data_IF_075232928491
#
_entry.id   IF_075232928491
#
_cell.length_a   1.000
_cell.length_b   1.000
_cell.length_c   1.000
_cell.angle_alpha   90.00
_cell.angle_beta   90.00
_cell.angle_gamma   90.00
#
_symmetry.space_group_name_H-M   'P 1'
#
loop_
_entity.id
_entity.type
_entity.pdbx_description
1 polymer ?
#
# COMPACT_ATOMS: atom_id res chain seq x y z
N UNK A 1 -12.35 28.55 5.79
CA UNK A 1 -12.71 27.98 4.56
C UNK A 1 -11.83 26.91 3.42
N UNK A 2 -11.76 25.67 4.12
CA UNK A 2 -10.74 25.14 3.35
C UNK A 2 -11.41 24.20 2.56
N UNK A 3 -11.07 24.57 1.42
CA UNK A 3 -12.34 24.11 0.11
C UNK A 3 -12.15 22.14 0.62
N UNK A 4 -13.09 21.58 0.11
CA UNK A 4 -12.94 20.21 -0.09
C UNK A 4 -11.82 19.46 -1.29
N UNK A 5 -11.39 20.42 -2.22
CA UNK A 5 -10.46 20.13 -3.00
C UNK A 5 -8.78 20.32 -2.23
N UNK A 6 -8.94 21.10 -1.06
CA UNK A 6 -7.25 20.93 -0.56
C UNK A 6 -7.06 19.96 0.34
N UNK A 7 -7.99 19.16 1.10
CA UNK A 7 -8.15 18.18 1.48
C UNK A 7 -7.88 16.55 0.83
N UNK A 8 -8.28 16.63 -0.48
CA UNK A 8 -8.07 15.64 -1.48
C UNK A 8 -6.81 15.80 -1.60
N UNK A 9 -5.85 16.95 -2.18
CA UNK A 9 -4.98 17.24 -2.81
C UNK A 9 -3.66 16.73 -1.27
N UNK A 10 -3.86 17.10 -0.28
CA UNK A 10 -3.06 16.98 0.50
C UNK A 10 -2.52 15.50 0.73
N UNK A 11 -4.17 14.54 1.07
CA UNK A 11 -3.55 13.19 1.10
C UNK A 11 -3.29 12.67 -0.32
N UNK A 12 -3.84 13.13 -0.99
CA UNK A 12 -3.03 12.57 -2.77
C UNK A 12 -1.65 12.97 -2.83
N UNK A 13 -1.12 13.66 -2.50
CA UNK A 13 0.18 14.29 -2.62
C UNK A 13 0.83 13.55 -1.42
N UNK A 14 0.85 13.16 -0.28
CA UNK A 14 1.42 12.05 0.57
C UNK A 14 1.71 11.00 0.18
N UNK A 15 0.73 9.87 -0.34
CA UNK A 15 0.96 9.20 -0.77
C UNK A 15 1.43 8.94 -2.27
N UNK A 16 1.65 9.73 -2.78
CA UNK A 16 3.39 9.81 -3.85
C UNK A 16 4.55 9.76 -3.14
N UNK A 17 4.46 10.82 -2.60
CA UNK A 17 5.77 10.81 -1.92
C UNK A 17 6.35 9.34 -0.27
N UNK A 18 4.88 9.16 -0.41
CA UNK A 18 5.36 7.90 0.58
C UNK A 18 5.88 6.37 -0.48
N UNK A 19 5.43 6.55 -1.39
CA UNK A 19 5.59 5.52 -2.20
C UNK A 19 7.17 5.73 -3.13
N UNK A 20 7.49 6.75 -3.37
CA UNK A 20 8.98 7.32 -3.88
C UNK A 20 9.88 6.93 -2.82
N UNK A 21 9.28 7.07 -1.39
CA UNK A 21 10.52 6.64 -0.59
C UNK A 21 10.78 5.64 -0.27
N UNK A 22 9.50 4.72 -0.24
CA UNK A 22 9.54 3.41 -0.02
C UNK A 22 10.61 2.83 -1.28
N UNK A 23 10.29 3.02 -2.66
CA UNK A 23 11.10 2.66 -4.13
C UNK A 23 12.55 2.94 -3.95
N UNK A 24 12.83 4.27 -3.45
CA UNK A 24 14.29 4.28 -3.30
C UNK A 24 15.02 3.69 -2.25
N UNK A 25 14.36 3.43 -1.17
CA UNK A 25 15.18 2.67 0.16
C UNK A 25 15.19 1.09 -0.52
N UNK A 26 14.49 0.49 -1.25
CA UNK A 26 14.45 -1.10 -1.30
C UNK A 26 15.28 -1.02 -2.57
N UNK A 27 16.51 -2.14 -2.40
CA UNK A 27 17.18 -2.52 -3.35
C UNK A 27 17.05 -3.15 -4.29
N UNK A 28 15.77 -2.81 -5.44
CA UNK A 28 15.30 -3.69 -5.98
C UNK A 28 15.93 -4.61 -6.87
N UNK A 29 17.50 -4.08 -7.46
CA UNK A 29 18.19 -5.05 -8.52
C UNK A 29 18.43 -5.98 -7.53
N UNK A 30 18.65 -6.63 -6.43
CA UNK A 30 18.63 -8.05 -5.50
C UNK A 30 17.72 -8.98 -5.91
N UNK A 31 16.62 -8.51 -6.11
CA UNK A 31 15.47 -8.90 -6.32
C UNK A 31 15.20 -9.93 -7.88
N UNK A 32 15.37 -8.80 -8.72
CA UNK A 32 15.20 -9.48 -10.16
C UNK A 32 16.24 -10.41 -10.54
N UNK A 33 17.53 -11.06 -9.98
CA UNK A 33 18.06 -12.20 -10.07
C UNK A 33 17.29 -13.58 -9.43
N UNK A 34 17.16 -13.09 -8.55
CA UNK A 34 16.40 -13.98 -7.61
C UNK A 34 14.84 -14.52 -7.96
N UNK A 35 13.91 -13.51 -8.31
CA UNK A 35 12.89 -13.63 -9.35
C UNK A 35 12.92 -14.58 -10.51
N UNK A 36 13.93 -14.24 -11.16
CA UNK A 36 14.58 -14.99 -12.39
C UNK A 36 14.95 -16.67 -12.19
N UNK A 37 15.46 -16.70 -11.39
CA UNK A 37 15.57 -18.28 -10.62
C UNK A 37 14.73 -19.31 -10.52
N UNK A 38 13.66 -18.34 -9.18
CA UNK A 38 12.68 -18.84 -9.06
C UNK A 38 11.96 -19.48 -10.10
N UNK A 39 11.31 -18.00 -10.95
CA UNK A 39 10.42 -18.36 -12.14
C UNK A 39 10.88 -19.57 -13.37
N UNK A 40 12.12 -19.71 -13.56
CA UNK A 40 12.64 -20.94 -14.09
C UNK A 40 12.32 -22.34 -13.38
N UNK A 41 12.68 -22.11 -12.17
CA UNK A 41 12.07 -23.52 -11.73
C UNK A 41 10.87 -23.81 -11.33
N UNK A 42 9.58 -22.47 -11.52
CA UNK A 42 8.77 -23.25 -11.13
C UNK A 42 7.91 -23.66 -12.35
N UNK A 43 8.72 -23.38 -13.71
CA UNK A 43 8.06 -23.60 -15.01
C UNK A 43 6.87 -22.72 -15.27
N UNK A 44 7.02 -21.53 -14.54
CA UNK A 44 5.96 -20.11 -15.53
C UNK A 44 6.77 -19.64 -16.74
N UNK A 45 5.94 -19.85 -17.67
CA UNK A 45 5.95 -19.62 -19.04
C UNK A 45 6.77 -17.98 -18.78
N UNK A 46 7.01 -17.00 -20.51
CA UNK A 46 6.98 -15.59 -20.48
C UNK A 46 5.87 -15.09 -19.87
N UNK A 47 5.65 -14.44 -19.10
CA UNK A 47 4.72 -13.47 -18.37
C UNK A 47 4.44 -12.92 -19.44
N UNK A 48 5.50 -12.45 -20.20
CA UNK A 48 5.13 -11.00 -21.12
C UNK A 48 5.45 -10.00 -20.26
N UNK A 49 5.92 -10.08 -18.97
CA UNK A 49 5.80 -8.52 -18.41
C UNK A 49 6.98 -9.10 -17.39
N UNK A 50 8.34 -7.91 -17.10
CA UNK A 50 9.05 -8.25 -16.20
C UNK A 50 8.98 -8.91 -14.82
N UNK A 51 9.52 -10.10 -14.30
CA UNK A 51 9.20 -10.41 -13.17
C UNK A 51 9.53 -9.81 -12.03
N UNK A 52 10.18 -8.21 -11.37
CA UNK A 52 10.19 -7.21 -10.92
C UNK A 52 9.13 -6.21 -10.63
N UNK A 53 8.68 -5.97 -11.96
CA UNK A 53 7.27 -5.05 -11.43
C UNK A 53 6.14 -6.09 -10.98
N UNK A 54 6.08 -7.20 -11.58
CA UNK A 54 4.95 -8.08 -11.30
C UNK A 54 5.23 -8.65 -9.20
N UNK A 55 6.12 -8.71 -9.17
CA UNK A 55 6.64 -8.57 -7.76
C UNK A 55 6.38 -7.35 -6.78
N UNK A 56 7.03 -6.24 -7.79
CA UNK A 56 6.34 -5.03 -6.76
C UNK A 56 4.87 -5.20 -6.97
N UNK A 57 3.97 -5.17 -7.53
CA UNK A 57 2.65 -5.39 -7.46
C UNK A 57 2.33 -6.43 -6.35
N UNK A 58 2.71 -7.53 -6.09
CA UNK A 58 2.35 -8.24 -4.67
C UNK A 58 3.13 -7.36 -3.71
N UNK A 59 3.82 -6.53 -3.38
CA UNK A 59 4.31 -5.52 -2.50
C UNK A 59 3.43 -4.47 -1.85
N UNK A 60 2.98 -3.84 -3.39
CA UNK A 60 1.90 -2.94 -3.04
C UNK A 60 0.58 -3.81 -2.41
N UNK A 61 0.44 -4.64 -2.96
CA UNK A 61 -1.11 -5.83 -2.44
C UNK A 61 -0.76 -6.24 -1.06
N UNK A 62 0.10 -6.28 -0.11
CA UNK A 62 0.36 -6.72 1.07
C UNK A 62 0.40 -5.45 1.43
N UNK A 63 0.90 -3.89 1.22
CA UNK A 63 1.18 -2.59 1.75
C UNK A 63 -0.33 -2.22 2.14
N UNK A 64 -1.30 -2.98 0.78
CA UNK A 64 -2.76 -1.95 0.79
C UNK A 64 -3.53 -2.98 1.31
N UNK A 65 -3.47 -4.23 1.56
CA UNK A 65 -4.45 -5.21 1.79
C UNK A 65 -5.32 -5.62 0.82
N UNK A 66 -4.44 -5.64 -0.66
CA UNK A 66 -5.18 -5.93 -2.13
C UNK A 66 -5.10 -7.13 -2.28
N UNK A 67 -6.56 -7.76 -3.10
CA UNK A 67 -6.61 -9.07 -3.54
C UNK A 67 -6.42 -9.05 -5.11
N UNK A 68 -6.19 -9.69 -6.04
CA UNK A 68 -5.71 -10.03 -7.50
C UNK A 68 -6.72 -8.94 -8.09
N UNK A 69 -7.93 -8.95 -7.87
CA UNK A 69 -8.96 -8.06 -8.90
C UNK A 69 -8.69 -6.44 -8.62
N UNK A 70 -8.74 -6.20 -7.26
CA UNK A 70 -7.95 -5.05 -6.67
C UNK A 70 -7.13 -4.35 -7.07
N UNK A 71 -5.79 -5.35 -7.46
CA UNK A 71 -4.93 -4.79 -7.57
C UNK A 71 -4.75 -4.40 -9.37
N UNK A 72 -5.15 -5.33 -10.10
CA UNK A 72 -5.49 -5.54 -11.45
C UNK A 72 -6.06 -3.76 -11.44
N UNK A 73 -7.30 -3.26 -10.67
CA UNK A 73 -8.33 -1.91 -10.62
C UNK A 73 -7.36 -0.78 -10.15
N UNK A 74 -6.46 -1.00 -8.97
CA UNK A 74 -5.53 0.08 -8.85
C UNK A 74 -4.19 0.55 -9.74
N UNK A 75 -3.72 -0.50 -10.36
CA UNK A 75 -3.11 -0.30 -11.44
C UNK A 75 -3.64 0.51 -12.48
N UNK A 76 -4.91 0.03 -12.96
CA UNK A 76 -5.55 0.86 -13.92
C UNK A 76 -5.68 2.80 -13.63
N UNK A 77 -6.01 2.46 -12.40
CA UNK A 77 -6.55 3.96 -11.75
C UNK A 77 -5.26 4.61 -10.98
N UNK A 78 -4.05 4.29 -10.77
CA UNK A 78 -3.54 4.73 -9.79
C UNK A 78 -2.18 4.92 -10.63
N UNK A 79 -1.83 5.66 -11.21
CA UNK A 79 -0.44 5.72 -11.77
C UNK A 79 0.60 5.81 -10.65
N UNK A 80 0.41 6.65 -9.61
CA UNK A 80 1.75 6.40 -8.21
C UNK A 80 1.66 4.84 -8.24
N UNK A 81 1.12 3.58 -8.43
CA UNK A 81 0.88 2.43 -8.34
C UNK A 81 1.60 1.95 -9.88
N UNK A 82 1.36 2.34 -10.76
CA UNK A 82 2.01 2.16 -11.96
C UNK A 82 3.81 2.37 -11.98
N UNK A 83 3.87 3.98 -11.57
CA UNK A 83 5.13 4.07 -11.58
C UNK A 83 5.73 4.08 -10.19
N UNK A 84 5.12 3.42 -9.47
CA UNK A 84 6.01 2.33 -8.43
C UNK A 84 6.61 0.64 -8.62
N UNK A 85 5.90 0.46 -9.45
CA UNK A 85 5.99 -1.29 -9.92
C UNK A 85 6.48 -0.95 -11.58
N UNK A 86 6.93 0.27 -12.21
CA UNK A 86 8.06 0.54 -13.41
C UNK A 86 6.92 0.46 -14.14
N UNK A 87 5.92 0.19 -14.36
CA UNK A 87 5.54 0.10 -15.77
C UNK A 87 5.15 1.48 -16.30
N UNK A 88 5.44 1.59 -17.70
CA UNK A 88 4.76 2.84 -18.69
C UNK A 88 3.55 3.43 -19.13
N UNK A 89 3.14 4.85 -19.12
CA UNK A 89 2.15 5.24 -19.53
C UNK A 89 1.33 4.04 -20.80
N UNK A 90 1.94 3.94 -21.62
CA UNK A 90 1.73 3.11 -22.57
C UNK A 90 1.78 1.90 -22.92
N UNK A 91 1.73 1.07 -21.59
CA UNK A 91 2.10 -0.18 -21.50
C UNK A 91 0.54 -0.98 -20.60
N UNK A 92 0.37 -2.28 -21.14
CA UNK A 92 -0.75 -2.57 -20.65
C UNK A 92 -0.38 -3.54 -19.18
N UNK A 93 -1.81 -3.29 -18.13
CA UNK A 93 -1.08 -3.36 -16.96
C UNK A 93 -1.91 -5.15 -17.09
N UNK A 94 -1.01 -5.84 -16.42
CA UNK A 94 -1.10 -7.08 -16.01
C UNK A 94 -2.25 -7.02 -15.59
N UNK A 95 -3.16 -7.87 -15.60
CA UNK A 95 -4.68 -8.97 -15.27
C UNK A 95 -4.31 -9.93 -14.08
N UNK A 96 -5.91 -9.87 -13.42
CA UNK A 96 -5.84 -10.21 -12.16
C UNK A 96 -5.19 -11.60 -12.35
N UNK A 97 -5.49 -12.40 -13.44
CA UNK A 97 -4.93 -14.14 -14.02
C UNK A 97 -3.40 -13.76 -14.21
N UNK A 98 -2.95 -12.72 -14.74
CA UNK A 98 -0.99 -12.87 -14.54
C UNK A 98 -0.80 -12.76 -13.28
N UNK A 99 -1.86 -11.58 -11.97
CA UNK A 99 -0.71 -11.10 -10.92
C UNK A 99 -1.34 -12.80 -9.83
N UNK A 100 -2.06 -13.25 -10.70
CA UNK A 100 -2.69 -14.81 -9.66
C UNK A 100 -1.24 -15.73 -10.30
N UNK A 101 -1.32 -16.35 -11.81
CA UNK A 101 -0.09 -16.99 -12.06
C UNK A 101 1.38 -17.08 -11.48
N UNK A 102 1.66 -15.60 -11.68
CA UNK A 102 2.98 -14.86 -10.91
C UNK A 102 2.91 -15.25 -9.29
N UNK A 103 1.63 -15.13 -8.60
CA UNK A 103 1.43 -15.91 -6.94
C UNK A 103 2.14 -16.96 -6.96
N UNK A 104 1.14 -17.43 -7.63
CA UNK A 104 1.07 -19.25 -7.61
C UNK A 104 3.01 -19.94 -7.79
N UNK A 105 3.40 -19.06 -8.53
CA UNK A 105 4.61 -19.81 -8.94
C UNK A 105 5.69 -19.36 -7.76
N UNK A 106 5.37 -18.01 -7.15
CA UNK A 106 6.02 -17.71 -6.05
C UNK A 106 5.70 -17.89 -4.86
N UNK A 107 5.03 -19.13 -4.41
CA UNK A 107 4.38 -20.14 -3.54
C UNK A 107 5.61 -20.66 -2.83
N UNK A 108 6.25 -20.31 -1.44
CA UNK A 108 7.04 -20.77 -1.09
C UNK A 108 7.83 -19.40 -0.60
N UNK A 109 8.09 -18.83 -1.76
CA UNK A 109 9.15 -17.89 -1.60
C UNK A 109 8.68 -16.47 -1.35
N UNK A 110 7.37 -15.81 -1.27
CA UNK A 110 6.95 -14.58 -1.22
C UNK A 110 7.11 -14.29 0.36
N UNK A 111 6.64 -14.97 1.01
CA UNK A 111 6.94 -14.19 2.29
C UNK A 111 8.68 -14.00 2.97
N UNK A 112 9.32 -14.79 2.44
CA UNK A 112 11.08 -14.55 2.47
C UNK A 112 10.92 -13.61 1.44
N UNK A 113 10.88 -13.02 0.78
CA UNK A 113 10.77 -11.99 -0.36
C UNK A 113 10.67 -10.66 0.53
N UNK A 114 9.47 -10.98 0.95
CA UNK A 114 8.58 -9.34 1.77
C UNK A 114 9.19 -8.96 2.80
N UNK A 115 9.81 -10.19 3.39
CA UNK A 115 10.78 -10.05 4.62
C UNK A 115 11.80 -9.44 4.51
N UNK A 116 12.29 -9.84 3.39
CA UNK A 116 13.38 -9.24 2.84
C UNK A 116 13.50 -7.29 2.33
N UNK A 117 12.39 -6.86 2.12
CA UNK A 117 11.67 -6.00 1.64
C UNK A 117 11.60 -5.01 3.04
N UNK A 118 10.96 -5.52 3.86
CA UNK A 118 10.86 -5.29 5.23
C UNK A 118 11.68 -4.82 6.15
N UNK A 119 13.08 -6.11 5.86
CA UNK A 119 14.53 -5.42 6.52
C UNK A 119 14.92 -4.06 5.64
N UNK A 120 15.03 -3.91 4.03
CA UNK A 120 15.49 -3.10 3.56
C UNK A 120 15.00 -1.54 4.52
N UNK A 121 13.48 -1.45 4.67
CA UNK A 121 12.72 -0.47 4.94
C UNK A 121 12.79 -0.27 6.64
N UNK A 122 13.03 -1.01 6.90
CA UNK A 122 13.06 -1.17 9.02
C UNK A 122 14.66 -0.37 9.11
N UNK A 123 15.93 -0.68 8.33
CA UNK A 123 17.18 -0.17 8.09
C UNK A 123 17.49 1.07 8.09
N UNK A 124 16.17 1.81 6.95
CA UNK A 124 16.17 3.10 6.92
C UNK A 124 15.76 3.96 8.31
N UNK A 125 15.16 3.95 8.94
CA UNK A 125 14.68 3.63 10.13
C UNK A 125 13.06 4.58 9.96
N UNK A 126 12.65 4.05 9.13
CA UNK A 126 10.86 3.56 9.01
C UNK A 126 10.82 2.55 9.97
N UNK A 127 10.73 2.84 11.38
CA UNK A 127 9.82 1.65 12.05
C UNK A 127 8.33 1.76 12.51
N UNK A 128 7.72 0.68 12.05
CA UNK A 128 6.34 0.86 12.46
C UNK A 128 6.11 0.09 14.20
N UNK A 129 5.48 0.79 15.05
CA UNK A 129 5.11 -0.04 16.28
C UNK A 129 4.90 -1.17 16.34
N UNK A 130 4.88 -2.43 14.94
CA UNK A 130 4.77 -3.73 14.87
C UNK A 130 5.16 -4.39 14.14
N UNK A 131 6.30 -4.29 14.13
CA UNK A 131 8.09 -5.17 13.22
C UNK A 131 7.50 -5.49 12.05
N UNK A 132 6.41 -5.30 11.25
CA UNK A 132 6.50 -5.66 9.74
C UNK A 132 6.05 -4.41 9.23
N UNK A 133 6.22 -4.05 7.93
CA UNK A 133 6.14 -2.28 7.37
C UNK A 133 4.65 -2.85 6.61
N UNK A 134 5.24 -4.58 5.61
CA UNK A 134 4.47 -4.92 4.70
C UNK A 134 2.79 -5.55 5.36
N UNK A 135 2.87 -6.00 6.56
CA UNK A 135 1.73 -5.93 7.25
C UNK A 135 0.97 -5.39 8.14
N UNK A 136 1.85 -4.06 8.22
CA UNK A 136 1.15 -3.00 8.67
C UNK A 136 0.82 -1.58 7.87
N UNK A 137 -0.74 -2.04 6.61
CA UNK A 137 -0.84 -0.79 6.61
C UNK A 137 -0.92 0.62 7.33
N UNK A 138 -0.04 1.26 7.23
CA UNK A 138 0.27 2.57 7.84
C UNK A 138 -1.13 3.29 6.94
N UNK A 139 -2.15 3.18 6.94
CA UNK A 139 -3.18 4.16 6.69
C UNK A 139 -4.25 4.20 8.03
N UNK A 140 -2.95 5.16 9.22
CA UNK A 140 -2.89 5.58 9.92
C UNK A 140 -2.15 6.57 10.45
N UNK A 141 -2.15 7.91 9.54
CA UNK A 141 -1.28 8.77 9.87
C UNK A 141 -1.80 10.13 8.88
N UNK A 142 -2.99 10.38 9.87
CA UNK A 142 -3.25 11.34 9.39
C UNK A 142 -4.86 11.68 10.44
N UNK A 143 -4.94 10.94 11.57
CA UNK A 143 -6.11 11.64 12.55
C UNK A 143 -4.61 11.11 13.41
N UNK A 144 -4.33 12.59 14.52
CA UNK A 144 -3.90 12.78 16.09
C UNK A 144 -5.21 12.41 16.64
N UNK A 145 -5.15 11.13 18.12
CA UNK A 145 -5.96 11.31 18.73
C UNK A 145 -6.16 12.15 19.69
N UNK A 146 -6.59 12.91 19.63
CA UNK A 146 -6.64 13.89 21.55
C UNK A 146 -6.41 13.06 21.96
N UNK A 147 -5.01 13.46 23.05
CA UNK A 147 -4.88 13.05 24.16
C UNK A 147 -5.66 13.86 25.37
N UNK A 148 -6.19 13.07 25.84
CA UNK A 148 -7.03 14.55 26.99
C UNK A 148 -7.97 15.63 27.24
N UNK A 149 -8.93 15.72 26.33
CA UNK A 149 -9.49 17.10 26.05
C UNK A 149 -10.46 17.02 25.17
N UNK A 150 -12.06 16.66 25.83
CA UNK A 150 -13.44 16.52 24.99
C UNK A 150 -14.18 17.46 24.06
N UNK A 151 -13.14 17.88 23.38
CA UNK A 151 -13.73 19.04 22.15
C UNK A 151 -12.64 18.95 21.23
N UNK A 152 -12.89 19.15 19.96
CA UNK A 152 -11.89 19.62 19.02
C UNK A 152 -11.82 20.94 18.94
N UNK A 153 -11.03 21.34 19.04
CA UNK A 153 -10.62 23.00 18.44
C UNK A 153 -11.05 23.17 17.06
N UNK A 154 -11.40 22.54 16.05
CA UNK A 154 -11.81 22.83 14.79
C UNK A 154 -12.89 22.75 14.85
N UNK A 155 -13.90 22.18 15.64
CA UNK A 155 -15.59 22.39 15.40
C UNK A 155 -16.18 22.23 16.53
N UNK A 156 -16.47 23.20 16.75
CA UNK A 156 -17.39 23.17 18.31
C UNK A 156 -18.61 22.13 18.31
N UNK A 157 -19.28 21.67 17.21
CA UNK A 157 -20.75 20.75 17.46
C UNK A 157 -20.31 19.34 17.16
N UNK A 158 -19.43 18.64 17.21
CA UNK A 158 -18.95 17.49 16.73
C UNK A 158 -18.13 16.44 18.02
N UNK A 159 -19.30 15.97 18.87
CA UNK A 159 -18.70 15.06 19.88
C UNK A 159 -18.55 13.90 19.71
N UNK A 160 -17.26 13.03 20.46
CA UNK A 160 -17.18 11.66 20.54
C UNK A 160 -18.48 10.69 21.22
N UNK A 161 -19.03 9.72 20.63
CA UNK A 161 -19.21 8.77 21.18
C UNK A 161 -18.60 7.19 21.24
N UNK A 162 -19.12 6.42 21.38
CA UNK A 162 -18.49 5.26 22.02
C UNK A 162 -19.84 4.19 21.57
N UNK A 163 -19.19 3.44 20.57
CA UNK A 163 -20.16 2.36 20.48
C UNK A 163 -19.41 1.02 20.02
N UNK A 164 -19.39 0.17 20.92
CA UNK A 164 -18.85 -1.50 20.74
C UNK A 164 -17.49 -1.24 20.72
N UNK A 165 -17.00 -0.65 22.19
CA UNK A 165 -15.41 0.14 22.03
C UNK A 165 -14.86 0.69 21.47
N UNK A 166 -15.66 1.27 20.49
CA UNK A 166 -14.78 2.30 19.00
C UNK A 166 -15.16 3.95 19.83
N UNK A 167 -14.24 4.82 19.38
CA UNK A 167 -14.91 5.96 19.70
C UNK A 167 -15.15 6.50 18.54
N UNK A 168 -16.39 6.78 17.92
CA UNK A 168 -16.68 7.49 16.93
C UNK A 168 -16.95 9.14 16.86
N UNK A 169 -16.20 9.56 15.56
CA UNK A 169 -16.54 11.53 15.78
C UNK A 169 -17.75 11.24 14.91
N UNK A 170 -19.05 12.15 15.74
CA UNK A 170 -20.18 12.15 14.61
C UNK A 170 -21.23 13.21 14.99
N UNK A 171 -22.16 13.64 14.59
CA UNK A 171 -23.00 14.79 14.51
C UNK A 171 -24.03 13.76 15.47
N UNK A 172 -24.96 14.17 16.45
CA UNK A 172 -26.07 13.56 17.09
C UNK A 172 -26.93 14.41 16.25
N UNK A 173 -27.91 13.68 15.29
CA UNK A 173 -28.92 14.54 14.65
C UNK A 173 -30.11 14.39 15.84
N UNK A 174 -30.85 15.25 16.02
CA UNK A 174 -31.89 15.55 16.72
C UNK A 174 -33.21 15.50 15.70
N UNK A 175 -33.81 14.13 15.49
CA UNK A 175 -35.05 13.98 14.84
C UNK A 175 -36.02 14.86 15.69
N UNK A 176 -36.81 15.95 15.43
CA UNK A 176 -38.45 16.84 15.69
C UNK A 176 -38.84 16.60 15.03
#
# INVERSE_FOLDING_TARGET
MTCFAEMLVTQKADSKHKLDKIHDIVRWKRFGYRLEKILKRSGLGPTGYPPLHLFKALVLQNLYGLSDPEMEDMLYDRLSFRRFCGFSLTEKMPDETTICRFRSAMQGHTEKLLSMVNQDIESHGIRTKSGTIIDATVIRSSVRPPAGGSVSEKDPEAGWTKKGGEFIHGYKAHVG
#
